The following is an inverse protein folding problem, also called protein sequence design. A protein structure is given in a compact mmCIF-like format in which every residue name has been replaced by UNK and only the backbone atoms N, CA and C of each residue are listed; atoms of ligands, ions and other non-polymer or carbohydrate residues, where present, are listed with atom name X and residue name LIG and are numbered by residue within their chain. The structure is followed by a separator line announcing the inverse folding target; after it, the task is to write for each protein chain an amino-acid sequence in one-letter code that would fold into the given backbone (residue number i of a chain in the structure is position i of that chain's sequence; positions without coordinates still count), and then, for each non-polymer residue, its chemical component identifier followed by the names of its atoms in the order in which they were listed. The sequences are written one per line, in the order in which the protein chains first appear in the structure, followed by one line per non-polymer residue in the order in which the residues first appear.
data_IF_649760266109
#
_entry.id   IF_649760266109
#
_cell.length_a   1.000
_cell.length_b   1.000
_cell.length_c   1.000
_cell.angle_alpha   90.00
_cell.angle_beta   90.00
_cell.angle_gamma   90.00
#
_symmetry.space_group_name_H-M   'P 1'
#
loop_
_entity.id
_entity.type
_entity.pdbx_description
1 polymer ?
#
# COMPACT_ATOMS: atom_id res chain seq x y z
N UNK A 1 -17.52 -31.15 -20.46
CA UNK A 1 -17.72 -29.82 -18.98
C UNK A 1 -16.54 -29.24 -19.04
N UNK A 2 -16.31 -28.01 -19.28
CA UNK A 2 -15.35 -27.43 -18.71
C UNK A 2 -14.44 -27.86 -17.68
N UNK A 3 -13.10 -27.70 -18.06
CA UNK A 3 -12.43 -28.42 -16.54
C UNK A 3 -12.47 -27.08 -15.61
N UNK A 4 -12.48 -26.95 -14.44
CA UNK A 4 -12.29 -26.23 -13.50
C UNK A 4 -10.89 -25.81 -13.83
N UNK A 5 -10.70 -24.18 -13.72
CA UNK A 5 -9.45 -24.08 -13.80
C UNK A 5 -9.34 -22.71 -13.32
N UNK A 6 -7.71 -21.85 -13.10
CA UNK A 6 -7.05 -20.97 -11.97
C UNK A 6 -6.84 -19.54 -13.42
N UNK A 7 -6.92 -20.68 -14.58
CA UNK A 7 -6.47 -19.45 -15.61
C UNK A 7 -7.30 -17.55 -15.53
N UNK A 8 -8.46 -17.99 -15.61
CA UNK A 8 -8.83 -16.09 -15.25
C UNK A 8 -8.52 -15.65 -14.15
N UNK A 9 -8.23 -16.04 -12.74
CA UNK A 9 -7.99 -15.60 -11.88
C UNK A 9 -5.95 -15.51 -11.76
N UNK A 10 -5.60 -16.37 -12.70
CA UNK A 10 -4.25 -15.56 -13.05
C UNK A 10 -4.15 -14.51 -14.00
N UNK A 11 -5.00 -14.52 -14.96
CA UNK A 11 -4.91 -13.41 -15.77
C UNK A 11 -5.30 -12.06 -15.18
N UNK A 12 -6.01 -12.52 -13.96
CA UNK A 12 -6.32 -10.95 -13.57
C UNK A 12 -5.36 -10.58 -12.64
N UNK A 13 -4.43 -11.59 -11.82
CA UNK A 13 -3.16 -11.42 -11.22
C UNK A 13 -2.18 -10.97 -12.37
N UNK A 14 -1.87 -11.34 -13.53
CA UNK A 14 -1.37 -10.38 -14.27
C UNK A 14 -1.52 -9.34 -14.79
N UNK A 15 -2.74 -8.96 -14.76
CA UNK A 15 -3.20 -7.63 -15.67
C UNK A 15 -2.93 -6.59 -14.02
N UNK A 16 -3.18 -7.04 -13.25
CA UNK A 16 -2.78 -6.12 -11.85
C UNK A 16 -1.36 -5.99 -12.20
N UNK A 17 -0.36 -6.81 -12.44
CA UNK A 17 0.74 -6.52 -12.41
C UNK A 17 1.10 -5.68 -13.58
N UNK A 18 0.16 -5.46 -14.60
CA UNK A 18 0.24 -4.43 -15.43
C UNK A 18 0.21 -2.89 -15.11
N UNK A 19 -0.89 -2.92 -14.32
CA UNK A 19 -1.34 -2.14 -13.53
C UNK A 19 0.07 -1.14 -12.36
N UNK A 20 0.33 -2.19 -11.67
CA UNK A 20 1.80 -1.24 -10.79
C UNK A 20 2.93 -1.20 -11.79
N UNK A 21 3.22 -1.60 -12.83
CA UNK A 21 4.78 -1.27 -13.89
C UNK A 21 4.20 -0.29 -14.09
N UNK A 22 3.10 0.01 -14.89
CA UNK A 22 2.28 1.92 -15.10
C UNK A 22 2.35 2.57 -14.05
N UNK A 23 1.76 2.16 -12.66
CA UNK A 23 2.23 2.95 -11.15
C UNK A 23 3.41 3.93 -11.05
N UNK A 24 4.59 2.39 -11.37
CA UNK A 24 5.99 2.64 -11.18
C UNK A 24 6.24 3.72 -11.79
N UNK A 25 6.13 3.62 -13.31
CA UNK A 25 6.59 4.60 -14.51
C UNK A 25 6.18 5.74 -13.73
N UNK A 26 4.93 6.21 -14.00
CA UNK A 26 4.20 7.68 -13.48
C UNK A 26 4.76 8.07 -12.15
N UNK A 27 5.20 7.06 -11.27
CA UNK A 27 5.89 7.16 -10.02
C UNK A 27 6.93 7.76 -10.18
N UNK A 28 8.02 7.09 -10.98
CA UNK A 28 9.49 7.49 -10.98
C UNK A 28 9.85 9.15 -11.67
N UNK A 29 8.87 9.21 -12.79
CA UNK A 29 8.41 10.42 -14.04
C UNK A 29 8.16 11.67 -12.73
N UNK A 30 7.19 11.14 -11.96
CA UNK A 30 6.72 12.58 -10.77
C UNK A 30 8.17 12.78 -10.08
N UNK A 31 8.84 11.99 -9.42
CA UNK A 31 10.12 12.12 -8.83
C UNK A 31 11.47 12.73 -10.11
N UNK A 32 11.60 12.52 -10.72
CA UNK A 32 12.51 13.20 -11.57
C UNK A 32 12.28 14.20 -11.71
N UNK A 33 11.07 14.57 -11.83
CA UNK A 33 10.77 16.15 -12.17
C UNK A 33 10.90 17.22 -11.09
N UNK A 34 11.76 17.03 -10.25
CA UNK A 34 11.50 17.61 -8.85
C UNK A 34 10.58 18.33 -8.41
N UNK A 35 9.39 17.45 -8.08
CA UNK A 35 8.47 17.97 -7.92
C UNK A 35 8.01 18.75 -6.20
N UNK A 36 9.06 18.44 -5.43
CA UNK A 36 9.19 19.09 -4.15
C UNK A 36 10.93 20.15 -4.02
N UNK A 37 11.22 21.29 -2.68
CA UNK A 37 12.44 21.61 -2.65
C UNK A 37 12.38 21.01 -1.42
N UNK A 38 13.36 21.52 -0.38
CA UNK A 38 13.47 21.42 1.07
C UNK A 38 14.07 22.67 1.35
N UNK A 39 13.95 23.92 2.12
CA UNK A 39 14.70 24.93 2.47
C UNK A 39 14.58 25.07 3.86
N UNK A 40 15.47 25.26 4.14
CA UNK A 40 16.34 25.86 5.81
C UNK A 40 15.98 26.81 6.00
N UNK A 41 15.67 27.36 6.86
CA UNK A 41 14.93 28.71 7.59
C UNK A 41 15.89 28.89 8.87
N UNK A 42 16.70 29.93 9.39
CA UNK A 42 17.01 30.28 10.61
C UNK A 42 16.11 30.77 11.58
N UNK A 43 15.69 30.61 12.55
CA UNK A 43 14.75 30.93 13.65
C UNK A 43 15.16 31.09 15.02
N UNK A 44 14.65 31.88 16.02
CA UNK A 44 15.09 32.50 17.01
C UNK A 44 15.88 31.25 18.34
N UNK A 45 16.71 31.56 19.13
CA UNK A 45 17.43 30.62 19.84
C UNK A 45 17.86 29.51 19.26
N UNK A 46 18.80 29.73 18.04
CA UNK A 46 19.45 28.98 16.98
C UNK A 46 18.78 27.83 16.86
N UNK A 47 17.68 27.67 16.46
CA UNK A 47 17.14 26.92 15.54
C UNK A 47 16.88 26.72 14.36
N UNK A 48 16.87 25.71 13.44
CA UNK A 48 16.81 26.06 12.07
C UNK A 48 15.53 24.94 11.78
N UNK A 49 14.54 25.68 10.45
CA UNK A 49 13.71 24.55 10.61
C UNK A 49 13.67 24.49 8.99
N UNK A 50 13.31 23.25 8.64
CA UNK A 50 13.56 22.80 7.67
C UNK A 50 11.78 22.69 6.55
N UNK A 51 11.46 23.65 5.69
CA UNK A 51 10.20 23.16 5.16
C UNK A 51 10.16 22.85 4.49
N UNK A 52 9.30 22.01 3.49
CA UNK A 52 8.73 21.09 2.60
C UNK A 52 7.97 22.29 1.68
N UNK A 53 8.72 22.53 -0.23
CA UNK A 53 7.76 23.26 -1.12
C UNK A 53 7.51 22.21 -1.65
N UNK A 54 6.49 22.68 -1.68
CA UNK A 54 5.27 21.57 -2.99
C UNK A 54 5.26 22.18 -4.43
N UNK A 55 6.62 21.95 -5.14
CA UNK A 55 6.37 22.42 -6.47
C UNK A 55 5.16 22.08 -7.40
N UNK A 56 4.99 20.68 -7.36
CA UNK A 56 4.11 20.15 -8.52
C UNK A 56 3.22 19.01 -7.23
N UNK A 57 1.91 18.89 -7.31
CA UNK A 57 1.17 17.80 -6.65
C UNK A 57 1.34 16.58 -7.26
N UNK A 58 1.11 15.46 -7.11
CA UNK A 58 1.15 14.06 -7.31
C UNK A 58 0.13 14.05 -8.71
N UNK A 59 0.47 13.59 -9.38
CA UNK A 59 -1.10 13.57 -10.95
C UNK A 59 -1.92 12.86 -10.22
N UNK A 60 -3.19 12.95 -10.84
CA UNK A 60 -4.22 11.76 -10.34
C UNK A 60 -4.30 10.93 -10.59
N UNK A 61 -3.80 10.50 -11.80
CA UNK A 61 -3.25 9.26 -12.25
C UNK A 61 -2.96 8.14 -11.57
N UNK A 62 -2.02 8.67 -10.62
CA UNK A 62 -1.46 7.69 -10.09
C UNK A 62 -2.85 7.62 -8.64
N UNK A 63 -3.82 7.80 -8.10
CA UNK A 63 -4.63 7.53 -7.64
C UNK A 63 -5.61 6.14 -8.30
N UNK A 64 -5.90 6.68 -9.64
CA UNK A 64 -7.16 6.29 -10.56
C UNK A 64 -6.03 4.92 -11.44
N UNK A 65 -4.90 4.51 -11.42
CA UNK A 65 -4.07 3.43 -11.47
C UNK A 65 -3.85 2.17 -10.49
N UNK A 66 -4.05 3.01 -9.15
CA UNK A 66 -3.94 2.13 -7.75
C UNK A 66 -5.01 1.45 -7.58
N UNK A 67 -6.45 2.38 -7.61
CA UNK A 67 -7.56 1.89 -7.90
C UNK A 67 -7.74 0.68 -8.97
N UNK A 68 -7.42 0.76 -9.97
CA UNK A 68 -7.53 0.03 -11.25
C UNK A 68 -6.37 -1.86 -10.17
N UNK A 69 -5.49 -1.45 -9.82
CA UNK A 69 -4.44 -2.33 -9.65
C UNK A 69 -5.33 -3.33 -8.14
N UNK A 70 -5.57 -2.24 -7.36
CA UNK A 70 -6.77 -3.12 -6.15
C UNK A 70 -7.84 -3.84 -6.75
N UNK A 71 -8.54 -2.66 -7.44
CA UNK A 71 -9.52 -3.79 -8.52
C UNK A 71 -9.14 -4.79 -8.88
N UNK A 72 -7.83 -5.03 -9.72
CA UNK A 72 -7.61 -6.42 -10.51
C UNK A 72 -7.24 -7.27 -9.25
N UNK A 73 -6.90 -7.14 -8.05
CA UNK A 73 -6.69 -8.10 -7.07
C UNK A 73 -7.43 -8.61 -6.79
N UNK A 74 -8.88 -7.64 -6.27
CA UNK A 74 -10.02 -8.03 -5.76
C UNK A 74 -10.73 -8.84 -6.53
N UNK A 75 -10.63 -8.79 -7.59
CA UNK A 75 -11.53 -9.13 -8.61
C UNK A 75 -10.85 -10.75 -9.51
N UNK A 76 -9.34 -11.01 -9.07
CA UNK A 76 -8.37 -12.36 -9.10
C UNK A 76 -9.29 -13.04 -8.06
N UNK A 77 -9.56 -12.75 -6.94
CA UNK A 77 -9.68 -13.37 -5.47
C UNK A 77 -11.23 -14.06 -5.53
N UNK A 78 -12.08 -12.84 -6.37
CA UNK A 78 -13.52 -13.58 -6.43
C UNK A 78 -13.84 -14.13 -7.80
N UNK A 79 -13.07 -14.10 -8.35
CA UNK A 79 -13.25 -14.82 -9.56
C UNK A 79 -12.64 -16.77 -9.00
N UNK A 80 -11.72 -17.04 -8.18
CA UNK A 80 -11.78 -17.80 -7.61
C UNK A 80 -12.24 -18.89 -7.26
N UNK A 81 -13.64 -18.14 -6.97
CA UNK A 81 -14.66 -18.76 -5.97
C UNK A 81 -15.21 -19.60 -7.12
N UNK A 82 -16.00 -19.52 -8.22
CA UNK A 82 -16.30 -20.06 -9.25
C UNK A 82 -15.32 -21.26 -10.02
N UNK A 83 -14.60 -21.24 -9.75
CA UNK A 83 -13.59 -22.67 -10.09
C UNK A 83 -13.51 -23.60 -9.31
N UNK A 84 -13.17 -23.01 -7.75
CA UNK A 84 -13.73 -23.74 -6.61
C UNK A 84 -15.11 -24.45 -6.33
N UNK A 85 -16.06 -24.23 -6.94
CA UNK A 85 -17.09 -24.58 -6.73
C UNK A 85 -17.36 -25.39 -7.97
N UNK A 86 -17.02 -25.26 -9.62
CA UNK A 86 -16.57 -26.17 -10.26
C UNK A 86 -16.14 -27.66 -9.64
N UNK A 87 -15.16 -27.39 -9.04
CA UNK A 87 -14.18 -28.66 -8.52
C UNK A 87 -15.06 -29.49 -7.73
N UNK A 88 -15.89 -28.56 -6.98
CA UNK A 88 -17.01 -29.16 -6.14
C UNK A 88 -18.13 -30.09 -7.02
N UNK A 89 -18.40 -30.20 -7.91
CA UNK A 89 -19.10 -30.71 -9.06
C UNK A 89 -20.58 -29.88 -9.15
N UNK A 90 -20.50 -28.64 -8.94
CA UNK A 90 -21.67 -27.76 -8.82
C UNK A 90 -21.65 -26.88 -9.29
N UNK A 91 -22.14 -25.83 -10.13
CA UNK A 91 -22.63 -24.66 -10.44
C UNK A 91 -22.06 -22.93 -10.07
N UNK A 92 -21.65 -22.42 -10.27
CA UNK A 92 -21.38 -21.05 -10.13
C UNK A 92 -22.90 -20.26 -9.73
N UNK A 93 -23.04 -19.23 -8.85
CA UNK A 93 -24.15 -18.44 -8.63
C UNK A 93 -23.78 -17.32 -8.98
N UNK A 94 -24.58 -16.12 -9.48
CA UNK A 94 -24.23 -14.97 -9.66
C UNK A 94 -23.39 -14.14 -8.51
N UNK A 95 -23.89 -14.32 -7.34
CA UNK A 95 -23.06 -13.18 -6.16
C UNK A 95 -22.20 -14.13 -5.20
N UNK A 96 -21.24 -14.97 -6.64
CA UNK A 96 -20.34 -15.63 -5.33
C UNK A 96 -18.61 -14.40 -5.17
N UNK A 97 -18.26 -14.43 -4.53
CA UNK A 97 -17.35 -13.63 -3.83
C UNK A 97 -16.15 -14.04 -2.93
N UNK A 98 -14.93 -13.88 -2.41
CA UNK A 98 -13.85 -14.11 -1.96
C UNK A 98 -14.49 -13.45 -0.68
N UNK A 99 -14.78 -13.71 0.57
CA UNK A 99 -15.27 -13.85 1.66
C UNK A 99 -14.05 -12.92 2.51
N UNK A 100 -14.10 -11.51 3.10
CA UNK A 100 -13.22 -10.97 3.91
C UNK A 100 -13.86 -10.43 4.99
N UNK A 101 -13.92 -11.04 6.60
CA UNK A 101 -14.68 -10.77 7.70
C UNK A 101 -13.85 -10.37 8.61
N UNK A 102 -14.22 -9.65 9.60
CA UNK A 102 -13.29 -9.26 10.73
C UNK A 102 -14.00 -10.30 12.03
N UNK A 103 -14.43 -10.90 11.87
CA UNK A 103 -14.98 -12.12 12.92
C UNK A 103 -15.65 -13.54 12.61
N UNK A 104 -15.60 -14.56 13.07
CA UNK A 104 -16.00 -15.76 13.02
C UNK A 104 -18.08 -15.63 12.83
N UNK A 105 -18.51 -15.03 13.57
CA UNK A 105 -20.03 -14.55 13.54
C UNK A 105 -20.48 -13.81 12.39
N UNK A 106 -19.70 -12.85 11.79
CA UNK A 106 -19.84 -12.39 10.57
C UNK A 106 -19.59 -13.31 9.74
N UNK A 107 -18.16 -13.89 9.25
CA UNK A 107 -18.28 -15.01 8.43
C UNK A 107 -19.64 -16.08 8.11
N UNK A 108 -19.92 -16.46 9.45
CA UNK A 108 -20.62 -17.53 9.20
C UNK A 108 -21.98 -17.08 8.77
N UNK A 109 -22.47 -15.85 9.44
CA UNK A 109 -23.61 -15.24 8.73
C UNK A 109 -23.37 -14.89 7.38
N UNK A 110 -22.89 -14.15 6.65
CA UNK A 110 -22.84 -13.76 5.69
C UNK A 110 -21.67 -14.14 4.29
N UNK A 111 -20.39 -14.35 5.07
CA UNK A 111 -19.55 -14.91 4.75
C UNK A 111 -19.69 -16.62 3.64
N UNK A 112 -20.18 -17.56 4.45
CA UNK A 112 -20.76 -18.55 3.98
C UNK A 112 -21.34 -18.55 2.26
N UNK A 113 -22.32 -17.76 3.10
CA UNK A 113 -23.13 -17.33 1.24
C UNK A 113 -22.65 -16.86 0.31
N UNK A 114 -21.39 -15.71 0.32
CA UNK A 114 -20.72 -15.56 -0.53
C UNK A 114 -19.56 -16.73 -1.24
N UNK A 115 -19.99 -17.91 -0.48
CA UNK A 115 -18.64 -19.20 -0.92
C UNK A 115 -19.55 -20.25 -1.27
N UNK A 116 -21.19 -20.15 -0.91
CA UNK A 116 -22.35 -21.06 -1.36
C UNK A 116 -22.15 -21.90 -2.81
N UNK A 117 -21.57 -23.47 -2.26
CA UNK A 117 -21.37 -24.17 -3.04
C UNK A 117 -19.55 -24.81 -3.11
N UNK A 118 -18.94 -24.00 -2.94
CA UNK A 118 -17.49 -24.63 -2.14
C UNK A 118 -17.84 -25.90 -1.37
N UNK A 119 -16.32 -26.77 -1.22
CA UNK A 119 -16.41 -27.89 -0.64
C UNK A 119 -16.21 -27.38 1.39
N UNK A 120 -16.65 -27.99 1.76
CA UNK A 120 -16.33 -27.70 3.52
C UNK A 120 -14.47 -28.05 3.69
N UNK A 121 -13.71 -28.64 3.07
CA UNK A 121 -12.73 -28.56 2.89
C UNK A 121 -11.55 -26.78 2.60
N UNK A 122 -12.27 -26.53 1.16
CA UNK A 122 -11.88 -25.04 0.52
C UNK A 122 -12.62 -24.07 1.42
N UNK A 123 -13.74 -24.15 2.21
CA UNK A 123 -14.34 -23.30 2.60
C UNK A 123 -13.79 -22.53 4.24
N UNK A 124 -13.02 -24.23 5.02
CA UNK A 124 -11.95 -23.72 5.98
C UNK A 124 -10.71 -23.18 5.72
N UNK A 125 -10.22 -23.52 4.40
CA UNK A 125 -9.09 -22.56 4.12
C UNK A 125 -9.16 -20.87 3.84
N UNK A 126 -9.94 -20.64 3.08
CA UNK A 126 -10.91 -19.64 3.30
C UNK A 126 -10.79 -18.91 4.87
N UNK A 127 -11.77 -19.64 5.00
CA UNK A 127 -11.88 -19.22 6.77
C UNK A 127 -10.59 -18.76 7.55
N UNK A 128 -9.96 -19.30 7.27
CA UNK A 128 -8.17 -19.33 7.79
C UNK A 128 -7.12 -17.81 7.40
N UNK A 129 -8.09 -17.80 6.16
CA UNK A 129 -7.34 -16.05 5.96
C UNK A 129 -8.11 -15.16 6.14
N UNK A 130 -9.39 -15.49 6.77
CA UNK A 130 -10.25 -14.09 7.45
C UNK A 130 -9.33 -13.44 8.29
N UNK A 131 -9.64 -11.90 8.60
CA UNK A 131 -8.81 -11.04 9.19
C UNK A 131 -9.15 -11.07 11.20
N UNK A 132 -9.31 -12.23 11.16
CA UNK A 132 -9.82 -11.97 12.77
C UNK A 132 -8.75 -11.50 13.62
N UNK A 133 -9.47 -10.80 14.77
CA UNK A 133 -8.58 -9.98 16.11
C UNK A 133 -7.34 -11.11 16.54
N UNK A 134 -6.21 -10.32 16.47
CA UNK A 134 -5.55 -11.39 16.86
C UNK A 134 -4.49 -11.85 16.50
N UNK A 135 -4.64 -12.34 14.93
CA UNK A 135 -4.30 -12.61 13.89
C UNK A 135 -2.90 -11.66 13.18
N UNK A 136 -1.41 -11.97 12.96
CA UNK A 136 -0.71 -11.35 12.69
C UNK A 136 0.08 -12.14 11.49
N UNK A 137 -0.35 -12.05 10.57
CA UNK A 137 0.27 -12.67 9.30
C UNK A 137 0.18 -12.00 8.23
N UNK A 138 1.23 -11.59 7.69
CA UNK A 138 0.86 -10.68 6.12
C UNK A 138 -0.13 -10.90 4.90
N UNK A 139 0.10 -12.03 4.82
CA UNK A 139 -0.94 -12.57 3.90
C UNK A 139 -2.44 -12.40 4.60
N UNK A 140 -2.70 -12.62 5.47
CA UNK A 140 -3.90 -11.76 6.20
C UNK A 140 -4.00 -10.30 6.18
N UNK A 141 -3.29 -9.68 6.33
CA UNK A 141 -3.36 -8.35 6.68
C UNK A 141 -2.95 -7.74 5.31
N UNK A 142 -2.62 -8.09 3.91
CA UNK A 142 -2.94 -7.62 2.82
C UNK A 142 -3.79 -7.90 1.73
N UNK A 143 -4.73 -9.41 2.36
CA UNK A 143 -5.84 -9.24 1.91
C UNK A 143 -7.31 -8.13 2.52
N UNK A 144 -6.98 -7.80 4.02
CA UNK A 144 -7.41 -6.94 4.48
C UNK A 144 -7.37 -5.45 4.03
N UNK A 145 -6.34 -5.36 3.51
CA UNK A 145 -5.98 -4.01 2.71
C UNK A 145 -6.49 -4.06 1.89
N UNK A 146 -6.51 -4.74 0.78
CA UNK A 146 -7.02 -5.27 -0.25
C UNK A 146 -8.16 -4.74 -0.40
N UNK A 147 -8.73 -5.16 0.86
CA UNK A 147 -9.90 -5.21 0.34
C UNK A 147 -10.90 -3.66 1.16
N UNK A 148 -10.08 -3.36 2.63
CA UNK A 148 -10.29 -1.85 2.79
C UNK A 148 -10.28 -0.96 1.55
N UNK A 149 -9.11 -1.06 1.01
CA UNK A 149 -8.97 0.19 0.50
C UNK A 149 -9.64 0.04 -1.26
N UNK A 150 -9.91 -0.81 -1.51
CA UNK A 150 -10.85 -1.47 -2.50
C UNK A 150 -12.47 -0.86 -2.66
N UNK A 151 -12.60 -1.29 -1.45
CA UNK A 151 -13.36 -0.85 -1.09
C UNK A 151 -14.00 1.16 -0.69
N UNK A 152 -12.88 1.77 0.03
CA UNK A 152 -12.71 3.00 -0.01
C UNK A 152 -12.42 3.34 -1.31
N UNK A 153 -11.96 3.38 -2.54
CA UNK A 153 -11.59 3.91 -4.25
C UNK A 153 -13.06 3.72 -4.64
N UNK A 154 -13.73 2.45 -4.12
CA UNK A 154 -15.21 2.61 -4.74
C UNK A 154 -16.31 3.81 -4.33
N UNK A 155 -15.88 3.73 -3.20
CA UNK A 155 -16.61 4.87 -2.75
C UNK A 155 -16.45 6.51 -2.28
N UNK A 156 -15.02 6.64 -2.59
CA UNK A 156 -14.41 7.60 -2.28
C UNK A 156 -12.77 7.19 -3.12
N UNK A 157 -12.62 8.51 -3.83
CA UNK A 157 -11.12 8.66 -4.69
C UNK A 157 -10.36 8.77 -3.67
N UNK A 158 -9.52 7.42 -4.31
CA UNK A 158 -8.00 7.81 -4.01
C UNK A 158 -7.33 9.07 -4.04
N UNK A 159 -6.87 10.19 -3.95
CA UNK A 159 -6.18 11.22 -3.75
C UNK A 159 -4.56 10.72 -3.17
N UNK A 160 -3.62 11.04 -4.54
CA UNK A 160 -2.75 10.49 -3.78
C UNK A 160 -2.13 12.10 -3.20
N UNK A 161 -0.95 12.04 -2.37
CA UNK A 161 -0.39 12.87 -1.40
C UNK A 161 1.08 12.84 -1.10
N UNK A 162 1.82 13.85 -1.50
CA UNK A 162 3.20 13.68 -0.26
C UNK A 162 3.24 13.29 1.31
N UNK A 163 3.65 12.24 0.97
CA UNK A 163 3.92 11.63 3.15
C UNK A 163 5.61 11.23 2.77
N UNK A 164 5.36 11.92 4.34
CA UNK A 164 7.14 11.46 4.55
C UNK A 164 7.42 10.41 5.48
N UNK A 165 8.55 9.48 5.49
CA UNK A 165 9.29 8.27 6.35
C UNK A 165 10.13 8.84 6.91
N UNK A 166 10.58 9.51 7.64
CA UNK A 166 11.83 9.78 8.14
C UNK A 166 12.57 9.82 9.85
N UNK A 167 13.48 9.47 9.83
CA UNK A 167 14.18 9.61 11.76
C UNK A 167 14.98 10.40 11.52
N UNK A 168 15.16 10.65 13.04
CA UNK A 168 16.20 12.04 13.06
C UNK A 168 17.66 11.49 12.46
N UNK A 169 17.92 10.03 12.60
CA UNK A 169 19.26 9.91 11.92
C UNK A 169 19.59 10.16 10.20
N UNK A 170 18.00 9.89 9.49
CA UNK A 170 18.16 10.40 7.80
C UNK A 170 18.05 11.82 7.83
N UNK A 171 17.59 12.76 8.79
CA UNK A 171 18.05 13.84 8.73
C UNK A 171 19.12 14.52 8.77
N UNK A 172 19.60 13.96 10.38
CA UNK A 172 21.23 13.75 10.30
C UNK A 172 21.84 13.79 9.52
N UNK A 173 22.09 13.25 8.54
CA UNK A 173 22.92 12.45 7.56
C UNK A 173 23.25 13.82 5.65
N UNK A 174 22.17 14.44 6.25
CA UNK A 174 21.32 15.19 5.07
C UNK A 174 21.94 16.61 5.15
N UNK A 175 22.13 17.06 5.96
CA UNK A 175 22.73 18.51 5.99
C UNK A 175 24.57 18.41 6.54
N UNK A 176 25.35 19.00 5.01
CA UNK A 176 26.57 19.24 4.79
C UNK A 176 26.98 20.60 6.07
N UNK A 177 28.20 20.45 7.00
CA UNK A 177 28.07 21.00 8.02
C UNK A 177 27.92 20.74 9.69
N UNK A 178 26.82 19.93 9.65
CA UNK A 178 26.52 19.20 11.20
C UNK A 178 27.75 19.40 11.57
N UNK A 179 28.11 19.48 13.01
CA UNK A 179 29.59 19.19 13.78
C UNK A 179 28.57 17.75 14.65
N UNK A 180 29.67 16.83 15.02
CA UNK A 180 28.84 16.22 16.20
C UNK A 180 28.79 16.97 17.40
N UNK A 181 27.16 16.94 18.03
CA UNK A 181 26.45 17.47 18.76
C UNK A 181 25.25 18.24 18.68
N UNK A 182 24.64 17.88 17.34
CA UNK A 182 23.71 18.64 16.84
C UNK A 182 22.34 17.64 17.40
N UNK A 183 21.18 18.04 18.35
CA UNK A 183 19.92 18.13 18.83
C UNK A 183 18.97 18.44 17.83
N UNK A 184 18.56 16.92 17.60
CA UNK A 184 16.84 16.66 16.51
C UNK A 184 16.28 17.31 17.11
N UNK A 185 15.68 17.87 17.84
CA UNK A 185 14.62 18.36 18.31
C UNK A 185 13.13 18.62 17.79
N UNK A 186 12.05 18.22 18.10
CA UNK A 186 11.09 18.34 17.48
C UNK A 186 10.43 17.85 15.89
N UNK A 187 10.87 15.92 15.79
CA UNK A 187 10.70 15.45 14.81
C UNK A 187 8.94 15.85 14.44
N UNK A 188 8.63 16.67 13.53
CA UNK A 188 7.11 16.42 13.50
C UNK A 188 6.76 16.26 11.75
N UNK A 189 7.26 14.93 11.44
CA UNK A 189 6.07 14.19 10.75
C UNK A 189 6.28 13.25 10.86
N UNK A 190 4.82 12.54 11.78
CA UNK A 190 4.96 10.61 11.66
C UNK A 190 5.10 10.20 10.46
N UNK A 191 5.52 8.84 9.87
CA UNK A 191 5.12 7.95 9.14
C UNK A 191 3.63 8.30 8.82
N UNK A 192 3.08 8.54 7.15
CA UNK A 192 2.35 8.60 6.72
C UNK A 192 1.44 9.51 7.03
N UNK A 193 1.88 10.61 7.19
CA UNK A 193 1.40 12.05 7.12
C UNK A 193 1.73 12.82 6.53
N UNK A 194 0.43 13.58 5.75
CA UNK A 194 0.06 13.83 4.25
C UNK A 194 1.10 15.18 4.53
N UNK A 195 1.98 15.97 3.87
CA UNK A 195 2.86 16.65 3.72
C UNK A 195 2.16 17.67 2.31
N UNK A 196 1.88 19.12 2.85
CA UNK A 196 1.21 20.03 2.07
C UNK A 196 2.52 20.96 2.03
N UNK A 197 1.90 22.20 0.77
CA UNK A 197 3.18 23.47 0.56
C UNK A 197 3.29 23.91 2.04
N UNK A 198 5.05 24.49 2.57
CA UNK A 198 4.70 25.14 3.31
C UNK A 198 5.02 24.00 4.92
N UNK A 199 4.57 22.96 4.40
CA UNK A 199 5.09 22.49 6.29
C UNK A 199 6.01 22.25 6.42
N UNK A 200 5.95 22.14 7.83
CA UNK A 200 7.21 22.24 8.79
C UNK A 200 7.65 20.76 8.84
N UNK A 201 9.16 20.76 8.33
CA UNK A 201 9.31 19.03 7.88
C UNK A 201 10.20 18.59 9.15
N UNK A 202 10.99 19.65 9.69
CA UNK A 202 12.13 19.29 10.56
C UNK A 202 12.38 20.20 11.78
N UNK A 203 13.10 20.52 13.05
CA UNK A 203 13.45 21.66 13.46
C UNK A 203 15.05 21.18 14.04
N UNK A 204 16.18 21.69 14.07
CA UNK A 204 17.17 21.06 14.21
C UNK A 204 17.89 22.44 15.29
N UNK A 205 18.14 21.54 16.16
CA UNK A 205 18.98 23.12 17.76
C UNK A 205 20.35 22.68 17.21
N UNK A 206 21.23 23.85 17.47
CA UNK A 206 22.54 23.99 17.46
C UNK A 206 23.33 24.22 19.16
N UNK A 207 24.35 23.54 19.47
CA UNK A 207 24.95 23.90 20.71
C UNK A 207 25.55 25.15 20.92
N UNK A 208 25.30 25.93 21.79
CA UNK A 208 25.17 27.05 22.29
C UNK A 208 27.07 27.88 21.67
N UNK A 209 27.88 27.09 22.14
CA UNK A 209 28.97 27.55 21.89
C UNK A 209 29.81 27.24 20.50
N UNK A 210 29.07 27.16 19.12
CA UNK A 210 29.93 26.91 18.18
C UNK A 210 29.23 27.87 17.37
N UNK A 211 29.57 28.37 16.22
CA UNK A 211 29.11 29.05 15.15
C UNK A 211 27.75 28.26 14.69
N UNK A 212 26.86 29.03 13.89
CA UNK A 212 26.07 28.79 12.85
C UNK A 212 26.08 28.79 11.87
N UNK A 213 26.36 27.19 11.39
CA UNK A 213 26.21 26.76 9.92
C UNK A 213 25.55 27.45 8.96
N UNK A 214 26.55 27.71 7.95
CA UNK A 214 25.09 27.77 6.17
C UNK A 214 24.92 26.13 5.95
N UNK A 215 23.86 26.44 6.13
CA UNK A 215 22.99 25.49 5.79
C UNK A 215 22.45 24.85 4.45
N UNK A 216 23.75 23.95 3.62
CA UNK A 216 22.79 23.53 2.16
C UNK A 216 21.98 22.34 2.36
N UNK A 217 20.98 22.34 2.39
CA UNK A 217 20.06 21.18 1.90
C UNK A 217 20.76 20.42 0.66
N UNK A 218 21.50 19.63 0.65
CA UNK A 218 21.76 18.95 -0.55
C UNK A 218 20.96 17.62 -0.93
N UNK A 219 20.09 17.27 -0.35
CA UNK A 219 19.69 16.07 0.05
C UNK A 219 18.35 16.12 -0.57
N UNK A 220 17.59 14.92 -1.27
CA UNK A 220 16.09 14.93 -1.26
C UNK A 220 15.42 14.36 0.00
N UNK A 221 14.99 14.30 0.44
CA UNK A 221 14.20 13.43 1.49
C UNK A 221 13.77 12.28 0.85
N UNK A 222 13.74 11.02 1.09
CA UNK A 222 13.07 9.84 0.79
C UNK A 222 11.37 10.19 1.14
N UNK A 223 10.97 11.48 0.42
CA UNK A 223 9.16 11.82 0.20
C UNK A 223 8.50 10.88 -0.38
N UNK A 224 7.63 10.12 -0.40
CA UNK A 224 6.99 8.70 -0.87
C UNK A 224 5.42 9.63 -1.44
N UNK A 225 4.83 9.31 -1.98
CA UNK A 225 3.49 9.16 -2.41
C UNK A 225 2.62 8.68 -1.18
N UNK A 226 1.66 8.87 -0.60
CA UNK A 226 1.18 8.03 0.25
C UNK A 226 -0.13 8.11 -0.77
N UNK A 227 -0.76 6.55 -0.75
CA UNK A 227 -2.19 6.10 -1.54
C UNK A 227 -3.18 6.37 -0.75
N UNK A 228 -3.31 6.90 0.07
CA UNK A 228 -4.09 7.15 1.43
C UNK A 228 -4.31 8.05 2.62
N UNK A 229 -5.51 8.28 3.17
CA UNK A 229 -5.22 8.48 4.95
C UNK A 229 -4.08 7.78 5.34
N UNK A 230 -3.89 6.19 5.11
CA UNK A 230 -3.47 5.06 5.97
C UNK A 230 -1.98 5.24 5.28
N UNK A 231 -1.37 6.37 5.00
CA UNK A 231 -0.13 6.24 4.16
C UNK A 231 0.52 4.97 3.96
N UNK A 232 -0.15 4.70 2.83
CA UNK A 232 0.48 3.00 2.19
C UNK A 232 1.68 3.53 1.42
N UNK A 233 2.45 3.14 1.65
CA UNK A 233 3.94 3.52 0.66
C UNK A 233 3.76 2.46 -0.82
N UNK A 234 4.05 3.08 -1.76
CA UNK A 234 4.46 2.59 -3.51
C UNK A 234 5.46 1.64 -2.89
N UNK A 235 5.90 1.57 -2.40
CA UNK A 235 7.49 0.69 -2.01
C UNK A 235 6.60 -1.12 -1.74
N UNK A 236 5.54 -0.49 -0.81
CA UNK A 236 4.41 -1.28 -0.77
C UNK A 236 3.99 -2.70 -1.37
N UNK A 237 3.57 -1.94 -2.86
CA UNK A 237 2.82 -2.51 -3.40
C UNK A 237 3.20 -4.12 -4.17
N UNK A 238 4.90 -4.14 -4.75
CA UNK A 238 4.72 -5.22 -4.82
C UNK A 238 4.58 -6.71 -3.87
N UNK A 239 5.05 -6.73 -2.39
CA UNK A 239 5.07 -7.86 -1.40
C UNK A 239 3.54 -7.38 -1.18
N UNK A 240 2.59 -7.04 -1.13
CA UNK A 240 0.96 -6.83 -1.01
C UNK A 240 0.89 -7.53 -2.36
N UNK A 241 0.88 -7.83 -3.44
CA UNK A 241 0.70 -7.98 -4.94
C UNK A 241 1.24 -9.92 -4.28
N UNK A 242 2.34 -9.81 -3.90
CA UNK A 242 3.07 -11.40 -3.98
C UNK A 242 2.30 -11.89 -2.65
N UNK A 243 1.84 -11.50 -1.33
CA UNK A 243 0.97 -12.12 -0.79
C UNK A 243 -0.36 -12.22 -1.46
N UNK A 244 -0.97 -11.79 -2.15
CA UNK A 244 -1.97 -12.00 -2.94
C UNK A 244 -1.94 -13.38 -4.02
N UNK A 245 -1.12 -13.15 -4.61
CA UNK A 245 -0.67 -14.46 -5.47
C UNK A 245 -0.37 -16.04 -4.64
N UNK A 246 -0.02 -15.22 -3.44
CA UNK A 246 0.26 -16.69 -1.76
C UNK A 246 -1.01 -17.42 -1.62
N UNK A 247 -2.02 -16.26 -1.78
CA UNK A 247 -3.42 -16.56 -1.23
C UNK A 247 -4.14 -17.40 -2.37
N UNK A 248 -4.03 -17.19 -3.58
CA UNK A 248 -4.28 -18.10 -4.66
C UNK A 248 -3.68 -19.40 -4.86
N UNK A 249 -2.00 -19.55 -4.85
CA UNK A 249 -1.72 -20.59 -4.51
C UNK A 249 -1.86 -21.93 -3.31
N UNK A 250 -2.25 -21.29 -2.69
CA UNK A 250 -2.73 -22.29 -1.48
C UNK A 250 -3.97 -22.93 -1.95
N UNK A 251 -4.66 -22.90 -3.18
CA UNK A 251 -5.59 -23.37 -3.98
C UNK A 251 -5.01 -24.48 -5.16
N UNK A 252 -4.00 -23.87 -5.72
CA UNK A 252 -3.68 -23.91 -7.00
C UNK A 252 -3.36 -25.55 -6.99
N UNK A 253 -2.89 -26.17 -6.03
CA UNK A 253 -2.60 -27.93 -5.91
C UNK A 253 -3.74 -28.49 -6.28
N UNK A 254 -5.09 -28.24 -5.89
CA UNK A 254 -6.64 -28.71 -6.15
C UNK A 254 -7.01 -28.69 -7.68
N UNK A 255 -6.35 -27.72 -8.51
CA UNK A 255 -6.64 -27.82 -9.72
C UNK A 255 -5.76 -28.75 -10.95
N UNK A 256 -6.29 -29.44 -11.91
CA UNK A 256 -5.47 -30.19 -12.76
C UNK A 256 -4.78 -29.18 -13.19
N UNK A 257 -3.44 -29.81 -14.11
CA UNK A 257 -2.29 -29.18 -14.20
C UNK A 257 -2.81 -28.53 -15.98
N UNK A 258 -3.38 -27.89 -16.10
CA UNK A 258 -3.41 -27.25 -17.71
C UNK A 258 -2.84 -27.71 -18.61
N UNK A 259 -3.78 -28.78 -19.76
CA UNK A 259 -3.45 -29.39 -20.58
C UNK A 259 -2.59 -28.55 -21.48
N UNK A 260 -1.13 -28.67 -21.84
CA UNK A 260 -0.41 -27.52 -22.91
C UNK A 260 -0.74 -28.19 -24.34
#
# INVERSE_FOLDING_TARGET
MATASLENTRAKLAWADHHLDFFQELWARYFDEDPYEITAERAADRWVILRLHVRRSPPVELGLIFGDWLYSLRSALDNMIAPLIELNGKQPGRRRSFPVFDSERSFERAGRNRIAGVSDDHAARIEVLQPYPGRSDPIIEALALVDDLGNLDKHRAIHPVLAGGYTAASISGMVRGVPQGVEVTGTYTGYGKRLGDGAEFARLRFEPDRPMPQIEVESKLPIEVALSDRGLRGTALPEIRAHICAIVDRFAPDFPEAAD
#
